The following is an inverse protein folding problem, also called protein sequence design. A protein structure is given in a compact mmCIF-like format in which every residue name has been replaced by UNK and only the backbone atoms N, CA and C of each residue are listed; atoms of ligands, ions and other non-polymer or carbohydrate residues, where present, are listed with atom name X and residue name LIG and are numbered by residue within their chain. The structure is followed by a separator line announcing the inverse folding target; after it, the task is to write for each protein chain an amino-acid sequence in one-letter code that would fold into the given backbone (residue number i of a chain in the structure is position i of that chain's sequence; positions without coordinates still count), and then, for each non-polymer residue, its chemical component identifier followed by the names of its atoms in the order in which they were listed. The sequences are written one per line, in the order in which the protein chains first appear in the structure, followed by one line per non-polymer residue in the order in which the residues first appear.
data_IF_456140677065
#
_entry.id   IF_456140677065
#
_cell.length_a   1.000
_cell.length_b   1.000
_cell.length_c   1.000
_cell.angle_alpha   90.00
_cell.angle_beta   90.00
_cell.angle_gamma   90.00
#
_symmetry.space_group_name_H-M   'P 1'
#
loop_
_entity.id
_entity.type
_entity.pdbx_description
1 polymer ?
#
# COMPACT_ATOMS: atom_id res chain seq x y z
N UNK A 1 42.68 -13.61 -17.39
CA UNK A 1 41.64 -15.01 -17.49
C UNK A 1 40.27 -14.70 -16.88
N UNK A 2 39.55 -14.79 -17.87
CA UNK A 2 38.03 -14.54 -17.02
C UNK A 2 37.31 -15.77 -16.65
N UNK A 3 36.67 -15.89 -16.06
CA UNK A 3 36.06 -17.28 -15.23
C UNK A 3 34.83 -17.22 -16.34
N UNK A 4 34.47 -17.99 -16.63
CA UNK A 4 32.92 -17.99 -17.35
C UNK A 4 31.81 -19.09 -15.90
N UNK A 5 31.89 -18.40 -15.48
CA UNK A 5 30.75 -18.95 -14.59
C UNK A 5 29.33 -19.32 -15.55
N UNK A 6 28.98 -20.56 -15.13
CA UNK A 6 27.60 -21.28 -15.86
C UNK A 6 26.41 -21.25 -14.71
N UNK A 7 25.77 -20.13 -15.33
CA UNK A 7 24.29 -20.05 -14.16
C UNK A 7 23.73 -21.06 -14.94
N UNK A 8 22.98 -22.01 -13.90
CA UNK A 8 21.43 -22.86 -14.87
C UNK A 8 20.19 -21.95 -15.02
N UNK A 9 19.54 -22.05 -15.80
CA UNK A 9 18.41 -21.53 -15.79
C UNK A 9 17.23 -21.59 -15.07
N UNK A 10 17.41 -22.50 -14.40
CA UNK A 10 15.97 -22.89 -12.99
C UNK A 10 17.03 -21.84 -11.59
N UNK A 11 17.93 -21.81 -11.87
CA UNK A 11 18.52 -20.45 -10.47
C UNK A 11 18.43 -19.28 -11.10
N UNK A 12 18.19 -18.82 -12.20
CA UNK A 12 17.85 -17.50 -12.44
C UNK A 12 16.58 -17.42 -12.20
N UNK A 13 15.72 -18.19 -12.49
CA UNK A 13 14.10 -18.33 -12.22
C UNK A 13 13.64 -17.83 -10.90
N UNK A 14 14.55 -18.60 -10.25
CA UNK A 14 14.48 -18.78 -8.66
C UNK A 14 14.78 -17.27 -8.20
N UNK A 15 15.88 -16.66 -8.43
CA UNK A 15 16.83 -15.45 -8.23
C UNK A 15 15.51 -13.89 -8.72
N UNK A 16 15.39 -14.56 -9.76
CA UNK A 16 13.50 -13.36 -10.39
C UNK A 16 12.58 -13.45 -9.58
N UNK A 17 12.30 -14.48 -9.09
CA UNK A 17 11.08 -14.71 -8.31
C UNK A 17 11.36 -14.23 -7.06
N UNK A 18 12.32 -14.39 -6.23
CA UNK A 18 13.00 -14.02 -4.97
C UNK A 18 13.28 -11.98 -4.98
N UNK A 19 13.75 -11.63 -6.05
CA UNK A 19 13.99 -10.78 -6.40
C UNK A 19 12.42 -9.42 -6.61
N UNK A 20 11.45 -10.23 -7.43
CA UNK A 20 9.87 -9.88 -7.33
C UNK A 20 9.80 -10.17 -6.10
N UNK A 21 9.87 -10.69 -5.13
CA UNK A 21 9.07 -10.72 -3.95
C UNK A 21 10.14 -9.96 -2.63
N UNK A 22 10.96 -9.68 -3.14
CA UNK A 22 11.58 -8.43 -2.00
C UNK A 22 11.30 -7.02 -2.62
N UNK A 23 11.32 -6.62 -3.78
CA UNK A 23 10.66 -5.59 -4.28
C UNK A 23 9.05 -5.31 -4.76
N UNK A 24 8.35 -6.61 -4.06
CA UNK A 24 6.58 -6.35 -3.52
C UNK A 24 6.90 -6.30 -1.97
N UNK A 25 7.94 -6.77 -0.98
CA UNK A 25 8.28 -6.62 0.40
C UNK A 25 8.75 -5.09 0.74
N UNK A 26 7.49 -4.20 0.29
CA UNK A 26 6.95 -2.88 0.69
C UNK A 26 7.28 -3.30 2.33
N UNK A 27 8.55 -2.33 3.01
CA UNK A 27 8.25 -2.55 4.09
C UNK A 27 7.47 -1.58 5.04
N UNK A 28 6.49 -2.35 6.05
CA UNK A 28 5.48 -1.51 6.41
C UNK A 28 5.60 -0.01 7.26
N UNK A 29 5.53 0.83 6.12
CA UNK A 29 6.07 2.36 6.71
C UNK A 29 4.70 2.89 6.72
N UNK A 30 4.71 4.20 7.91
CA UNK A 30 3.69 5.07 8.23
C UNK A 30 3.01 6.08 6.95
N UNK A 31 1.99 6.20 7.23
CA UNK A 31 0.89 7.02 6.25
C UNK A 31 0.61 8.19 7.36
N UNK A 32 0.91 9.46 6.93
CA UNK A 32 0.11 10.30 7.35
C UNK A 32 -1.04 10.90 6.95
N UNK A 33 -1.95 11.95 7.64
CA UNK A 33 -3.41 12.21 7.34
C UNK A 33 -3.60 13.00 5.56
N UNK A 34 -2.51 13.71 5.67
CA UNK A 34 -2.19 14.35 4.31
C UNK A 34 -1.97 13.46 2.89
N UNK A 35 -1.15 12.36 3.63
CA UNK A 35 -1.21 11.01 2.22
C UNK A 35 -2.19 10.33 2.31
N UNK A 36 -2.71 9.87 3.14
CA UNK A 36 -3.84 8.91 2.94
C UNK A 36 -4.90 9.85 2.01
N UNK A 37 -5.50 10.91 2.29
CA UNK A 37 -6.08 11.46 1.84
C UNK A 37 -6.38 12.17 0.45
N UNK A 38 -4.83 11.83 0.38
CA UNK A 38 -4.20 12.47 -1.71
C UNK A 38 -4.39 10.70 -2.12
N UNK A 39 -4.26 10.02 -1.46
CA UNK A 39 -3.96 8.50 -2.24
C UNK A 39 -5.77 7.76 -2.15
N UNK A 40 -6.70 8.62 -1.79
CA UNK A 40 -8.05 8.59 -1.55
C UNK A 40 -8.61 9.59 -2.67
N UNK A 41 -7.52 10.54 -3.36
CA UNK A 41 -8.21 11.50 -4.11
C UNK A 41 -9.47 12.42 -3.48
N UNK A 42 -9.35 12.86 -2.11
CA UNK A 42 -10.38 13.57 -0.94
C UNK A 42 -9.59 14.53 -0.43
N UNK A 43 -10.37 15.25 0.00
CA UNK A 43 -9.62 16.57 1.02
C UNK A 43 -9.49 15.72 2.22
N UNK A 44 -7.98 15.77 2.87
CA UNK A 44 -7.88 15.62 4.58
C UNK A 44 -9.34 15.59 5.23
N UNK A 45 -9.97 17.02 5.35
CA UNK A 45 -11.13 17.14 6.44
C UNK A 45 -12.17 16.34 6.11
N UNK A 46 -12.45 15.61 4.80
CA UNK A 46 -13.32 14.71 4.52
C UNK A 46 -13.25 13.26 4.83
N UNK A 47 -11.98 13.15 4.57
CA UNK A 47 -11.01 11.63 5.31
C UNK A 47 -11.26 11.79 6.86
N UNK A 48 -11.16 13.09 7.87
CA UNK A 48 -11.38 12.90 8.81
C UNK A 48 -13.24 12.96 9.53
N UNK A 49 -14.16 13.19 8.76
CA UNK A 49 -15.50 13.20 8.50
C UNK A 49 -15.41 11.53 8.10
N UNK A 50 -15.04 10.90 7.36
CA UNK A 50 -15.34 9.49 7.39
C UNK A 50 -14.36 8.75 8.56
N UNK A 51 -13.68 8.99 9.20
CA UNK A 51 -12.83 8.67 10.77
C UNK A 51 -14.05 8.76 11.50
N UNK A 52 -14.45 9.48 11.81
CA UNK A 52 -15.61 10.26 12.70
C UNK A 52 -16.62 9.10 12.82
N UNK A 53 -17.38 9.31 11.27
CA UNK A 53 -18.68 8.47 10.77
C UNK A 53 -18.09 7.00 11.12
N UNK A 54 -17.08 6.27 11.22
CA UNK A 54 -16.22 4.97 12.01
C UNK A 54 -16.21 4.19 10.56
N UNK A 55 -16.18 4.81 9.32
CA UNK A 55 -16.04 4.38 7.83
C UNK A 55 -14.71 3.58 7.57
N UNK A 56 -13.71 4.45 8.13
CA UNK A 56 -12.51 3.93 8.43
C UNK A 56 -11.64 4.07 9.89
N UNK A 57 -10.77 2.83 10.00
CA UNK A 57 -9.93 2.92 11.49
C UNK A 57 -9.27 4.46 11.40
N UNK A 58 -9.76 4.58 12.71
CA UNK A 58 -8.86 5.45 13.73
C UNK A 58 -7.65 5.79 13.54
N UNK A 59 -6.26 6.65 13.58
CA UNK A 59 -4.74 6.48 13.14
C UNK A 59 -4.48 6.13 14.60
N UNK A 60 -3.04 5.47 14.58
CA UNK A 60 -2.53 5.16 15.58
C UNK A 60 -1.66 6.55 15.88
N UNK A 61 -1.47 6.50 16.96
CA UNK A 61 -0.37 7.66 17.62
C UNK A 61 0.34 7.68 17.64
N UNK A 62 1.99 9.10 17.42
CA UNK A 62 3.29 8.68 17.57
C UNK A 62 3.43 9.98 17.93
N UNK A 63 3.63 10.24 19.29
CA UNK A 63 2.99 11.23 19.71
C UNK A 63 2.38 12.43 19.78
N UNK A 64 2.16 13.53 18.92
CA UNK A 64 1.93 14.62 18.67
C UNK A 64 1.13 14.04 16.92
N UNK A 65 1.68 13.09 16.37
CA UNK A 65 1.69 12.42 15.07
C UNK A 65 0.64 11.55 14.82
N UNK A 66 -0.42 11.70 14.06
CA UNK A 66 -1.10 10.39 14.05
C UNK A 66 -0.87 9.17 12.63
N UNK A 67 -0.49 8.36 12.41
CA UNK A 67 -0.21 7.80 10.98
C UNK A 67 -1.40 6.13 11.41
N UNK A 68 -1.05 6.09 9.93
CA UNK A 68 -1.74 4.38 9.75
C UNK A 68 -0.66 3.81 9.41
N UNK A 69 -0.54 2.26 8.84
CA UNK A 69 0.14 1.82 8.20
C UNK A 69 -0.44 1.86 6.63
N UNK A 70 0.74 1.73 6.12
CA UNK A 70 0.72 1.87 4.39
C UNK A 70 -0.31 0.36 4.22
N UNK A 71 -0.03 -0.67 4.70
CA UNK A 71 -1.23 -1.86 4.35
C UNK A 71 -2.78 -1.70 4.21
N UNK A 72 -3.06 -1.24 5.63
CA UNK A 72 -4.39 -0.73 5.70
C UNK A 72 -4.94 0.19 4.61
N UNK A 73 -3.83 1.33 4.65
CA UNK A 73 -4.00 3.03 3.78
C UNK A 73 -4.29 1.50 2.30
N UNK A 74 -3.87 1.02 1.78
CA UNK A 74 -3.56 0.13 0.28
C UNK A 74 -4.68 -0.41 -0.14
N UNK A 75 -5.23 -1.36 1.39
CA UNK A 75 -6.64 -1.98 1.49
C UNK A 75 -7.79 -1.01 0.93
N UNK A 76 -8.11 -0.11 1.98
CA UNK A 76 -9.14 1.17 1.74
C UNK A 76 -9.70 1.39 0.29
N UNK A 77 -7.99 2.00 0.10
CA UNK A 77 -7.89 2.52 -1.27
C UNK A 77 -8.14 1.39 -2.51
N UNK A 78 -8.10 0.18 -2.67
CA UNK A 78 -8.56 -0.32 -3.37
C UNK A 78 -9.62 -0.80 -3.22
N UNK A 79 -10.22 -1.36 -2.07
CA UNK A 79 -11.48 -1.57 -1.75
C UNK A 79 -12.55 -0.42 -2.48
N UNK A 80 -12.20 0.90 -2.07
CA UNK A 80 -12.82 2.15 -2.66
C UNK A 80 -13.29 1.95 -4.08
N UNK A 81 -12.02 1.12 -5.14
CA UNK A 81 -12.02 1.53 -6.27
C UNK A 81 -13.10 0.51 -7.03
N UNK A 82 -12.92 -1.00 -6.04
CA UNK A 82 -14.35 -1.85 -6.23
C UNK A 82 -15.50 -1.81 -6.04
N UNK A 83 -15.94 -0.93 -5.31
CA UNK A 83 -17.08 -0.31 -4.61
C UNK A 83 -18.15 0.42 -6.28
N UNK A 84 -17.06 0.48 -7.17
CA UNK A 84 -17.88 1.40 -8.22
C UNK A 84 -18.68 0.77 -9.35
N UNK A 85 -19.53 0.30 -8.53
CA UNK A 85 -21.22 -0.31 -9.12
C UNK A 85 -21.36 0.09 -10.33
N UNK A 86 -20.54 -0.56 -11.35
CA UNK A 86 -20.94 0.25 -13.14
C UNK A 86 -22.19 -0.60 -12.88
N UNK A 87 -23.44 0.79 -12.78
CA UNK A 87 -24.49 0.63 -13.38
C UNK A 87 -25.01 0.08 -14.54
N UNK A 88 -25.05 -1.22 -15.02
CA UNK A 88 -25.59 -1.61 -16.12
C UNK A 88 -27.21 -1.40 -16.71
N UNK A 89 -26.84 -0.65 -17.81
CA UNK A 89 -28.34 0.18 -18.75
C UNK A 89 -28.74 -1.23 -19.34
#
# INVERSE_FOLDING_TARGET
MGQIVKIEASILEKIVAVAERIAQSKEERRVGREEFAHMLNIEPETLDARIREGRYQRPYKDGRKSFWLLSYVQSVVTDTKESGKVATY
#
